data_IF_303737023918
#
_entry.id   IF_303737023918
#
_cell.length_a   1.000
_cell.length_b   1.000
_cell.length_c   1.000
_cell.angle_alpha   90.00
_cell.angle_beta   90.00
_cell.angle_gamma   90.00
#
_symmetry.space_group_name_H-M   'P 1'
#
loop_
_entity.id
_entity.type
_entity.pdbx_description
1 polymer ?
#
# COMPACT_ATOMS: atom_id res chain seq x y z
N UNK A 1 32.48 -11.92 -0.09
CA UNK A 1 31.52 -11.15 -1.10
C UNK A 1 30.47 -11.19 -0.03
N UNK A 2 30.18 -9.87 0.45
CA UNK A 2 28.91 -9.29 0.96
C UNK A 2 27.81 -9.54 -0.13
N UNK A 3 26.73 -10.34 -0.09
CA UNK A 3 25.61 -10.36 -1.23
C UNK A 3 24.92 -9.35 -0.63
N UNK A 4 24.62 -8.02 -0.51
CA UNK A 4 23.92 -6.83 -0.78
C UNK A 4 22.17 -7.62 -0.79
N UNK A 5 21.31 -7.42 -0.05
CA UNK A 5 20.05 -7.93 -0.04
C UNK A 5 19.39 -6.71 -1.13
N UNK A 6 19.16 -7.28 -1.76
CA UNK A 6 18.29 -6.70 -3.19
C UNK A 6 16.84 -6.27 -2.43
N UNK A 7 16.98 -4.79 -2.63
CA UNK A 7 15.82 -4.13 -1.82
C UNK A 7 14.90 -4.18 -2.69
N UNK A 8 13.81 -4.41 -1.91
CA UNK A 8 12.13 -4.45 -2.43
C UNK A 8 11.39 -3.00 -2.30
N UNK A 9 12.39 -1.70 -2.64
CA UNK A 9 12.49 -0.90 -2.15
C UNK A 9 11.86 -0.77 -3.57
N UNK A 10 10.76 0.38 -4.26
CA UNK A 10 10.44 0.52 -5.48
C UNK A 10 11.13 1.99 -5.63
N UNK A 11 12.15 2.78 -5.19
CA UNK A 11 13.28 3.88 -4.80
C UNK A 11 14.68 3.28 -4.21
N UNK A 12 15.71 3.84 -4.94
CA UNK A 12 17.20 3.86 -4.17
C UNK A 12 17.30 4.88 -3.89
N UNK A 13 18.74 4.59 -2.44
CA UNK A 13 19.25 5.72 -2.30
C UNK A 13 20.18 6.78 -3.10
N UNK A 14 20.14 5.96 -4.41
CA UNK A 14 20.44 7.11 -5.53
C UNK A 14 19.20 8.38 -5.83
N UNK A 15 17.99 7.43 -5.85
CA UNK A 15 16.91 8.22 -6.33
C UNK A 15 16.49 9.46 -5.42
N UNK A 16 16.99 9.70 -4.07
CA UNK A 16 16.73 10.13 -3.19
C UNK A 16 17.96 11.29 -3.30
N UNK A 17 19.22 11.18 -3.49
CA UNK A 17 20.34 11.76 -3.99
C UNK A 17 20.28 12.67 -5.41
N UNK A 18 19.52 12.20 -5.92
CA UNK A 18 18.97 12.89 -7.91
C UNK A 18 17.97 14.07 -7.23
N UNK A 19 16.95 13.74 -6.18
CA UNK A 19 15.89 14.70 -6.03
C UNK A 19 16.76 15.72 -5.09
N UNK A 20 17.58 15.41 -4.49
CA UNK A 20 18.44 16.63 -4.02
C UNK A 20 18.99 17.34 -4.16
N UNK A 21 19.97 16.81 -5.20
CA UNK A 21 21.10 17.66 -6.13
C UNK A 21 19.51 18.85 -7.68
N UNK A 22 18.61 18.33 -7.74
CA UNK A 22 17.74 18.78 -8.07
C UNK A 22 17.12 19.91 -7.22
N UNK A 23 16.79 19.80 -6.28
CA UNK A 23 16.08 20.81 -5.43
C UNK A 23 17.54 21.50 -5.04
N UNK A 24 18.26 21.44 -4.60
CA UNK A 24 19.46 21.82 -4.35
C UNK A 24 20.00 23.10 -5.20
N UNK A 25 20.24 22.86 -6.60
CA UNK A 25 19.84 23.47 -7.99
C UNK A 25 19.17 25.24 -8.12
N UNK A 26 18.04 24.69 -7.08
CA UNK A 26 17.11 26.10 -7.20
C UNK A 26 17.25 26.81 -5.85
N UNK A 27 17.15 28.29 -6.39
CA UNK A 27 17.22 29.24 -5.40
C UNK A 27 15.67 28.91 -5.18
N UNK A 28 15.79 28.82 -3.60
CA UNK A 28 14.01 28.82 -2.88
C UNK A 28 14.39 29.69 -1.39
N UNK A 29 13.47 30.22 -1.04
CA UNK A 29 13.00 30.59 0.48
C UNK A 29 13.07 29.41 1.02
N UNK A 30 12.54 27.84 0.88
CA UNK A 30 12.31 26.73 1.95
C UNK A 30 12.86 26.30 2.09
N UNK A 31 14.87 26.60 1.82
CA UNK A 31 15.84 26.54 2.04
C UNK A 31 16.10 27.08 3.37
N UNK A 32 15.72 28.22 3.84
CA UNK A 32 15.57 28.68 5.28
C UNK A 32 14.96 28.16 6.40
N UNK A 33 14.05 27.43 6.21
CA UNK A 33 13.36 26.23 7.27
C UNK A 33 13.87 25.07 7.13
N UNK A 34 13.94 23.96 6.04
CA UNK A 34 14.85 22.99 5.93
C UNK A 34 15.69 23.28 5.31
N UNK A 35 16.49 21.87 4.60
CA UNK A 35 17.15 21.50 3.46
C UNK A 35 16.82 20.41 2.18
N UNK A 36 17.74 20.76 1.55
CA UNK A 36 17.27 19.74 0.34
C UNK A 36 17.44 18.82 0.56
N UNK A 37 18.49 18.08 1.56
CA UNK A 37 18.14 16.54 1.11
C UNK A 37 17.39 15.81 2.33
N UNK A 38 17.23 17.16 3.29
CA UNK A 38 15.79 16.67 4.34
C UNK A 38 14.66 16.33 3.93
N UNK A 39 13.87 17.90 2.52
CA UNK A 39 13.30 17.36 2.12
C UNK A 39 13.01 15.67 1.14
N UNK A 40 14.26 15.77 0.11
CA UNK A 40 14.20 14.45 -0.45
C UNK A 40 14.12 13.17 0.43
N UNK A 41 14.31 13.03 1.47
CA UNK A 41 14.41 11.58 2.42
C UNK A 41 13.15 11.86 3.02
N UNK A 42 12.47 12.87 3.00
CA UNK A 42 11.23 12.91 3.43
C UNK A 42 9.02 12.38 2.71
N UNK A 43 10.27 12.87 0.99
CA UNK A 43 9.61 12.09 0.08
C UNK A 43 9.11 10.70 0.01
N UNK A 44 10.47 10.20 0.14
CA UNK A 44 10.58 8.99 0.16
C UNK A 44 9.88 8.02 1.38
N UNK A 45 9.85 8.55 2.43
CA UNK A 45 9.47 8.28 3.71
C UNK A 45 8.27 7.41 3.48
N UNK A 46 8.12 6.42 4.75
CA UNK A 46 6.74 5.92 4.44
C UNK A 46 5.12 7.39 4.66
N UNK A 47 4.20 6.98 4.22
CA UNK A 47 3.40 7.74 4.12
C UNK A 47 2.95 7.90 5.55
N UNK A 48 3.45 8.66 6.26
CA UNK A 48 2.82 8.69 7.79
C UNK A 48 2.90 10.10 7.71
N UNK A 49 1.47 10.61 8.45
CA UNK A 49 1.05 12.59 8.87
C UNK A 49 2.20 12.64 9.66
N UNK A 50 2.64 13.71 9.69
CA UNK A 50 3.90 14.29 9.88
C UNK A 50 3.38 14.53 11.57
N UNK A 51 4.15 13.98 12.71
CA UNK A 51 3.83 13.86 13.81
C UNK A 51 3.25 15.33 14.31
N UNK A 52 2.05 15.83 15.42
CA UNK A 52 1.31 16.57 15.18
C UNK A 52 1.83 17.93 15.50
N UNK A 53 2.02 18.64 14.06
CA UNK A 53 2.86 19.97 14.29
C UNK A 53 1.12 20.75 14.66
N UNK A 54 2.13 21.60 15.73
CA UNK A 54 0.30 22.43 15.83
C UNK A 54 0.21 23.34 15.01
N UNK A 55 -1.18 23.64 14.94
CA UNK A 55 -2.36 23.78 13.46
C UNK A 55 -2.21 25.12 13.17
N UNK A 56 -1.83 25.87 11.79
CA UNK A 56 -1.58 27.03 12.10
C UNK A 56 -1.95 27.82 12.63
N UNK A 57 -3.32 27.85 12.69
CA UNK A 57 -3.91 28.46 13.78
C UNK A 57 -5.20 28.04 14.36
N UNK A 58 -5.48 28.40 15.71
CA UNK A 58 -6.47 27.89 16.19
C UNK A 58 -8.03 27.81 15.71
N UNK A 59 -8.41 27.12 16.44
CA UNK A 59 -10.06 27.01 15.59
C UNK A 59 -10.99 27.33 16.83
N UNK A 60 -11.84 28.46 16.58
CA UNK A 60 -12.42 28.75 17.98
C UNK A 60 -14.14 27.67 17.41
N UNK A 61 -14.52 27.16 18.48
CA UNK A 61 -16.13 26.05 18.13
C UNK A 61 -15.14 24.74 18.22
N UNK A 62 -16.23 23.81 17.73
CA UNK A 62 -16.32 22.51 17.37
C UNK A 62 -15.41 22.70 15.87
N UNK A 63 -14.45 22.38 15.11
CA UNK A 63 -14.39 22.16 13.82
C UNK A 63 -15.40 21.32 12.88
N UNK A 64 -16.41 20.88 13.35
CA UNK A 64 -17.34 19.84 12.56
C UNK A 64 -18.94 20.19 12.34
N UNK A 65 -18.70 21.58 13.66
CA UNK A 65 -20.34 22.60 13.39
C UNK A 65 -21.02 22.90 11.88
N UNK A 66 -21.88 22.24 11.67
CA UNK A 66 -22.44 22.68 10.96
C UNK A 66 -22.01 21.65 9.53
N UNK A 67 -21.36 20.84 9.84
CA UNK A 67 -21.01 19.44 8.55
C UNK A 67 -21.85 18.36 8.46
N UNK A 68 -22.00 17.28 7.36
CA UNK A 68 -22.67 16.32 7.77
C UNK A 68 -21.64 14.94 7.72
N UNK A 69 -21.55 14.25 7.46
CA UNK A 69 -20.86 12.85 7.21
C UNK A 69 -19.57 13.05 5.51
N UNK A 70 -19.89 13.25 4.87
CA UNK A 70 -19.30 13.60 3.52
C UNK A 70 -18.17 14.67 3.88
N UNK A 71 -19.15 15.42 4.22
CA UNK A 71 -17.99 17.24 4.33
C UNK A 71 -17.23 16.50 5.41
N UNK A 72 -17.42 16.22 6.40
CA UNK A 72 -15.88 16.02 7.73
C UNK A 72 -15.61 15.03 7.41
N UNK A 73 -15.60 13.79 6.35
CA UNK A 73 -14.50 13.40 5.30
C UNK A 73 -13.59 14.12 4.26
N UNK A 74 -14.22 14.84 3.84
CA UNK A 74 -13.42 15.93 2.95
C UNK A 74 -12.55 16.82 3.59
N UNK A 75 -13.16 17.32 4.44
CA UNK A 75 -12.19 18.54 5.67
C UNK A 75 -10.82 17.86 6.14
N UNK A 76 -11.37 16.60 5.95
CA UNK A 76 -9.96 15.68 7.35
C UNK A 76 -9.46 14.90 6.01
N UNK A 77 -9.73 14.93 4.70
CA UNK A 77 -9.07 14.64 3.82
C UNK A 77 -7.78 15.84 3.30
N UNK A 78 -8.67 16.80 3.29
CA UNK A 78 -7.91 17.95 2.98
C UNK A 78 -6.92 18.20 4.13
N UNK A 79 -7.41 18.37 5.39
CA UNK A 79 -6.53 18.47 6.54
C UNK A 79 -5.37 17.70 6.02
N UNK A 80 -5.12 15.92 5.92
CA UNK A 80 -4.23 15.79 5.75
C UNK A 80 -3.64 15.83 4.36
N UNK A 81 -3.98 16.10 3.61
CA UNK A 81 -2.95 16.52 2.63
C UNK A 81 -1.83 17.51 2.87
N UNK A 82 -2.80 18.99 3.31
CA UNK A 82 -1.77 19.72 4.08
C UNK A 82 -0.76 19.50 4.72
N UNK A 83 -0.89 19.02 5.38
CA UNK A 83 0.29 18.31 6.44
C UNK A 83 1.38 17.42 5.92
N UNK A 84 0.71 16.80 4.44
CA UNK A 84 1.72 15.76 3.92
C UNK A 84 2.17 16.84 2.73
N UNK A 85 1.88 18.16 2.60
CA UNK A 85 2.45 19.55 1.51
C UNK A 85 3.89 19.27 1.32
N UNK A 86 4.47 19.54 2.65
CA UNK A 86 6.10 20.06 2.80
C UNK A 86 6.22 19.57 3.97
N UNK A 87 7.44 19.31 4.48
CA UNK A 87 8.15 19.11 5.75
C UNK A 87 7.82 20.55 6.49
N UNK A 88 7.52 20.73 7.75
CA UNK A 88 7.03 21.87 8.42
C UNK A 88 6.00 22.19 8.07
N UNK A 89 4.97 21.78 7.26
CA UNK A 89 3.74 21.98 6.79
C UNK A 89 3.20 23.57 7.94
N UNK A 90 3.08 23.67 8.75
CA UNK A 90 2.70 24.55 9.24
C UNK A 90 3.18 25.49 9.33
N UNK A 91 5.10 25.89 9.29
CA UNK A 91 5.22 26.85 9.64
C UNK A 91 5.87 28.06 8.11
N UNK A 92 5.23 26.66 6.94
CA UNK A 92 5.09 27.25 5.47
C UNK A 92 3.94 27.55 5.13
N UNK A 93 2.94 27.78 5.67
CA UNK A 93 1.72 27.75 5.51
C UNK A 93 1.53 29.24 5.12
N UNK A 94 0.54 29.94 4.08
CA UNK A 94 0.65 30.88 3.43
C UNK A 94 1.82 31.54 2.99
N UNK A 95 2.90 31.14 2.78
CA UNK A 95 3.94 31.31 1.97
C UNK A 95 3.97 30.52 0.74
N UNK A 96 4.33 29.66 1.57
CA UNK A 96 4.51 27.91 -0.01
C UNK A 96 3.52 27.30 -0.38
N UNK A 97 2.42 27.24 0.40
CA UNK A 97 1.27 26.82 0.15
C UNK A 97 0.11 27.38 0.58
N UNK A 98 -1.95 27.25 0.40
CA UNK A 98 -2.28 27.69 0.79
C UNK A 98 -3.46 26.39 0.74
N UNK A 99 -4.55 26.31 1.54
CA UNK A 99 -5.95 25.45 1.44
C UNK A 99 -7.00 26.30 1.48
N UNK A 100 -7.62 26.34 0.15
CA UNK A 100 -8.67 27.32 0.20
C UNK A 100 -10.33 26.38 0.28
N UNK A 101 -11.08 27.34 0.62
CA UNK A 101 -12.91 27.18 -0.11
C UNK A 101 -13.16 27.93 -0.57
N UNK A 102 -13.34 27.52 -2.02
CA UNK A 102 -13.93 27.89 -3.18
C UNK A 102 -15.41 27.57 -3.91
N UNK A 103 -16.00 27.48 -4.14
CA UNK A 103 -17.53 27.47 -4.97
C UNK A 103 -17.15 27.72 -6.53
N UNK A 104 -16.91 26.46 -7.37
CA UNK A 104 -16.89 26.48 -9.01
C UNK A 104 -18.52 26.19 -9.76
N UNK A 105 -18.97 26.07 -8.86
CA UNK A 105 -20.09 26.00 -9.82
C UNK A 105 -21.09 24.36 -9.30
N UNK A 106 -20.16 23.69 -9.69
CA UNK A 106 -20.32 22.24 -9.21
C UNK A 106 -20.70 22.29 -7.52
N UNK A 107 -20.19 22.91 -7.04
CA UNK A 107 -20.25 23.11 -5.18
C UNK A 107 -18.90 23.25 -4.93
N UNK A 108 -18.87 23.38 -3.13
CA UNK A 108 -18.17 23.88 -2.12
C UNK A 108 -16.80 22.92 -2.38
N UNK A 109 -15.79 23.52 -2.40
CA UNK A 109 -14.29 22.63 -3.48
C UNK A 109 -13.50 23.48 -2.43
N UNK A 110 -12.51 21.85 -1.62
CA UNK A 110 -11.24 22.16 -1.13
C UNK A 110 -10.19 22.13 -1.94
N UNK A 111 -9.58 22.87 -1.59
CA UNK A 111 -8.39 22.97 -3.05
C UNK A 111 -7.07 23.63 -2.05
N UNK A 112 -6.30 22.70 -2.55
CA UNK A 112 -4.42 22.52 -1.84
C UNK A 112 -3.55 23.45 -3.08
N UNK A 113 -3.11 24.28 -3.13
CA UNK A 113 -2.31 24.78 -4.22
C UNK A 113 -0.80 25.23 -3.30
N UNK A 114 0.09 24.70 -3.91
CA UNK A 114 1.44 24.78 -4.10
C UNK A 114 2.36 25.50 -4.92
N UNK A 115 2.96 26.62 -4.57
CA UNK A 115 4.08 27.23 -5.21
C UNK A 115 2.75 27.87 -6.29
N UNK A 116 2.60 27.08 -7.52
CA UNK A 116 2.11 28.01 -8.88
C UNK A 116 0.77 26.78 -9.04
N UNK A 117 0.78 25.60 -8.36
CA UNK A 117 0.37 24.77 -8.82
C UNK A 117 -1.42 24.19 -7.88
N UNK A 118 -1.92 24.16 -8.59
CA UNK A 118 -3.19 23.40 -7.85
C UNK A 118 -3.22 21.51 -7.32
N UNK A 119 -2.93 21.13 -6.22
CA UNK A 119 -2.02 20.02 -6.53
C UNK A 119 -3.24 18.95 -5.78
N UNK A 120 -3.92 20.04 -5.13
CA UNK A 120 -5.31 18.28 -4.57
C UNK A 120 -6.43 19.30 -4.65
N UNK A 121 -7.95 18.84 -4.93
CA UNK A 121 -9.30 19.09 -4.98
C UNK A 121 -9.62 18.13 -3.84
N UNK A 122 -11.09 18.44 -3.46
CA UNK A 122 -11.80 17.45 -3.14
C UNK A 122 -13.27 18.19 -2.66
N UNK A 123 -14.48 17.81 -3.63
CA UNK A 123 -15.58 18.61 -2.92
C UNK A 123 -15.90 18.31 -1.83
N UNK A 124 -16.69 19.15 -1.32
CA UNK A 124 -17.09 18.63 0.29
C UNK A 124 -18.46 18.16 -0.07
N UNK A 125 -19.08 17.50 -0.90
CA UNK A 125 -19.93 16.43 -1.27
C UNK A 125 -19.80 15.19 -1.04
N UNK A 126 -18.39 14.85 -1.18
CA UNK A 126 -17.68 14.00 -1.14
C UNK A 126 -17.53 13.02 -2.63
N UNK A 127 -18.04 13.43 -3.34
CA UNK A 127 -18.44 13.36 -4.84
C UNK A 127 -16.81 13.99 -5.55
N UNK A 128 -16.13 13.10 -6.32
CA UNK A 128 -14.77 13.56 -6.78
C UNK A 128 -13.74 14.36 -6.07
N UNK A 129 -12.76 13.37 -6.22
CA UNK A 129 -11.56 14.14 -5.47
C UNK A 129 -10.15 13.83 -6.88
N UNK A 130 -9.44 15.05 -6.56
CA UNK A 130 -8.51 14.85 -7.76
C UNK A 130 -6.96 15.69 -7.46
N UNK A 131 -5.67 14.95 -7.72
CA UNK A 131 -4.27 15.05 -6.95
C UNK A 131 -3.60 14.88 -8.28
N UNK A 132 -2.83 15.70 -8.36
CA UNK A 132 -1.55 16.25 -9.19
C UNK A 132 -0.65 15.93 -8.71
N UNK A 133 0.47 14.55 -9.35
CA UNK A 133 1.13 13.90 -8.76
C UNK A 133 2.73 14.05 -10.24
N UNK A 134 3.69 13.82 -9.84
CA UNK A 134 4.91 13.71 -10.49
C UNK A 134 4.89 12.46 -10.79
N UNK A 135 4.95 12.30 -12.22
CA UNK A 135 4.88 11.41 -13.00
C UNK A 135 6.46 10.06 -12.99
N UNK A 136 7.32 10.60 -12.40
CA UNK A 136 8.23 9.94 -12.29
C UNK A 136 8.13 8.28 -11.35
N UNK A 137 7.75 8.96 -10.06
CA UNK A 137 7.84 7.70 -9.19
C UNK A 137 6.66 6.86 -9.43
N UNK A 138 5.54 7.13 -9.95
CA UNK A 138 4.14 6.58 -10.33
C UNK A 138 4.93 5.71 -11.60
N UNK A 139 5.27 6.32 -12.71
CA UNK A 139 6.44 5.16 -13.97
C UNK A 139 6.98 4.38 -13.61
N UNK A 140 8.01 4.47 -12.55
CA UNK A 140 8.92 3.49 -11.75
C UNK A 140 8.10 2.73 -11.31
N UNK A 141 7.38 2.74 -10.33
CA UNK A 141 6.45 2.06 -9.46
C UNK A 141 5.76 0.50 -10.23
N UNK A 142 5.00 1.37 -11.96
CA UNK A 142 4.44 0.80 -12.38
C UNK A 142 5.72 -0.66 -13.21
N UNK A 143 6.61 0.20 -13.54
CA UNK A 143 7.71 -0.72 -14.07
C UNK A 143 8.07 -2.33 -13.25
N UNK A 144 8.29 -1.74 -12.10
CA UNK A 144 8.60 -2.60 -11.37
C UNK A 144 7.52 -3.78 -10.42
N UNK A 145 6.14 -3.01 -10.99
CA UNK A 145 4.57 -3.80 -10.41
C UNK A 145 4.46 -3.38 -8.75
N UNK A 146 4.91 -2.44 -8.78
CA UNK A 146 4.90 -1.78 -7.21
C UNK A 146 3.29 -1.08 -7.04
N UNK A 147 2.85 -1.01 -8.53
CA UNK A 147 1.27 -0.55 -8.61
C UNK A 147 0.64 -1.58 -9.37
N UNK A 148 -1.05 -1.60 -8.51
CA UNK A 148 -1.64 -2.66 -9.21
C UNK A 148 -2.84 -1.74 -10.14
N UNK A 149 -2.66 -1.71 -11.51
CA UNK A 149 -3.46 -0.61 -12.47
C UNK A 149 -4.96 -1.59 -11.95
N UNK A 150 -4.53 -2.61 -11.95
CA UNK A 150 -6.39 -3.38 -12.06
C UNK A 150 -7.36 -2.73 -11.04
N UNK A 151 -6.44 -3.10 -9.44
CA UNK A 151 -7.05 -2.50 -8.78
C UNK A 151 -7.59 -1.17 -8.83
N UNK A 152 -6.53 -0.10 -9.55
CA UNK A 152 -7.02 1.25 -9.50
C UNK A 152 -8.36 1.16 -10.46
N UNK A 153 -8.31 0.71 -11.36
CA UNK A 153 -9.51 0.20 -12.49
C UNK A 153 -10.98 -0.02 -11.65
N UNK A 154 -11.00 -0.75 -10.74
CA UNK A 154 -11.89 -1.58 -10.01
C UNK A 154 -12.35 -0.63 -9.37
N UNK A 155 -11.40 0.47 -8.71
CA UNK A 155 -11.61 1.29 -8.08
C UNK A 155 -12.42 2.93 -8.22
N UNK A 156 -12.58 2.54 -9.15
CA UNK A 156 -12.97 4.05 -11.03
C UNK A 156 -11.78 4.91 -10.31
N UNK A 157 -10.19 5.12 -9.88
CA UNK A 157 -9.26 5.66 -10.33
C UNK A 157 -8.98 5.96 -11.28
N UNK A 158 -9.10 7.11 -12.18
CA UNK A 158 -8.67 7.44 -13.51
C UNK A 158 -7.27 8.05 -13.36
N UNK A 159 -6.34 7.63 -14.02
CA UNK A 159 -4.62 8.30 -14.03
C UNK A 159 -4.59 8.82 -15.90
N UNK A 160 -4.72 10.02 -16.00
CA UNK A 160 -4.56 11.18 -16.67
C UNK A 160 -3.51 11.92 -17.18
N UNK A 161 -2.74 12.02 -18.18
CA UNK A 161 -1.93 12.85 -18.31
C UNK A 161 -2.06 14.15 -18.37
N UNK A 162 -1.29 15.45 -17.11
CA UNK A 162 -1.34 16.47 -16.60
C UNK A 162 -0.63 17.40 -17.58
N UNK A 163 -1.20 18.12 -18.37
CA UNK A 163 -1.22 19.38 -19.80
C UNK A 163 -0.95 20.75 -19.20
N UNK A 164 -1.06 20.63 -18.01
CA UNK A 164 -0.70 22.63 -17.36
C UNK A 164 1.02 22.21 -17.26
N UNK A 165 1.02 23.69 -18.13
CA UNK A 165 2.69 23.26 -18.15
C UNK A 165 2.78 24.51 -17.06
N UNK A 166 3.64 24.01 -16.05
CA UNK A 166 4.18 24.54 -14.96
C UNK A 166 5.69 23.79 -15.05
N UNK A 167 6.97 24.50 -13.44
CA UNK A 167 8.00 23.92 -13.65
C UNK A 167 8.21 22.42 -13.70
N UNK A 168 7.29 21.54 -12.91
CA UNK A 168 7.71 19.99 -13.24
C UNK A 168 7.81 19.86 -14.67
N UNK A 169 8.24 18.61 -15.75
CA UNK A 169 8.19 18.13 -16.16
C UNK A 169 7.39 17.13 -16.68
N UNK A 170 7.26 16.37 -15.82
CA UNK A 170 6.04 15.18 -16.35
C UNK A 170 4.90 15.07 -15.04
N UNK A 171 3.57 15.20 -15.25
CA UNK A 171 2.78 15.34 -14.00
C UNK A 171 1.64 14.53 -14.27
N UNK A 172 0.76 13.60 -13.48
CA UNK A 172 -0.03 12.82 -13.49
C UNK A 172 -1.38 14.11 -12.94
N UNK A 173 -2.41 13.47 -13.16
CA UNK A 173 -3.21 13.58 -12.95
C UNK A 173 -4.15 12.47 -12.68
N UNK A 174 -4.69 12.32 -11.22
CA UNK A 174 -5.38 11.15 -10.49
C UNK A 174 -6.57 11.31 -10.24
N UNK A 175 -7.88 10.73 -10.58
CA UNK A 175 -9.30 10.97 -10.16
C UNK A 175 -9.77 10.38 -9.00
N UNK A 176 -10.47 10.45 -8.13
CA UNK A 176 -10.59 9.21 -7.55
C UNK A 176 -12.79 9.78 -7.50
N UNK A 177 -13.29 8.36 -7.57
CA UNK A 177 -14.68 8.57 -7.66
C UNK A 177 -15.14 9.23 -6.36
N UNK A 178 -14.37 9.06 -4.61
CA UNK A 178 -15.02 9.15 -3.89
C UNK A 178 -14.11 9.44 -2.83
N UNK A 179 -13.83 9.93 -1.39
CA UNK A 179 -13.06 10.64 -0.43
C UNK A 179 -11.86 9.04 -0.04
N UNK A 180 -13.22 8.03 0.52
CA UNK A 180 -12.71 6.83 0.53
C UNK A 180 -11.51 6.03 -0.41
N UNK A 181 -11.46 6.36 -1.54
CA UNK A 181 -10.44 5.75 -2.43
C UNK A 181 -9.56 6.33 -2.76
N UNK A 182 -9.82 7.92 -2.59
CA UNK A 182 -8.50 9.51 -2.71
C UNK A 182 -7.64 8.46 -1.05
N UNK A 183 -8.17 8.64 -0.21
CA UNK A 183 -7.49 8.10 1.15
C UNK A 183 -6.77 6.71 1.28
N UNK A 184 -7.29 5.86 0.59
CA UNK A 184 -6.67 4.27 0.04
C UNK A 184 -5.54 4.43 -0.75
N UNK A 185 -5.98 5.25 -1.99
CA UNK A 185 -4.66 5.87 -2.77
C UNK A 185 -3.34 6.52 -2.19
N UNK A 186 -3.73 7.43 -1.24
CA UNK A 186 -2.91 8.34 -0.82
C UNK A 186 -2.12 7.42 0.51
N UNK A 187 -2.32 6.30 0.40
CA UNK A 187 -2.06 5.50 1.54
C UNK A 187 -0.87 4.60 0.71
N UNK A 188 -0.71 4.35 -0.67
CA UNK A 188 0.46 3.95 -1.07
C UNK A 188 1.70 4.52 -0.64
N UNK A 189 2.93 4.12 -1.03
CA UNK A 189 4.14 4.87 -0.73
C UNK A 189 3.99 5.38 -2.30
N UNK A 190 3.97 4.76 -3.38
CA UNK A 190 4.63 5.42 -4.48
C UNK A 190 3.48 6.59 -4.92
N UNK A 191 2.41 6.70 -4.75
CA UNK A 191 1.55 7.72 -5.07
C UNK A 191 1.98 9.05 -3.67
N UNK A 192 2.31 8.44 -2.59
CA UNK A 192 2.42 9.49 -1.95
C UNK A 192 3.97 10.17 -1.90
N UNK A 193 4.64 9.43 -2.30
CA UNK A 193 6.23 10.51 -2.64
C UNK A 193 6.41 10.68 -4.04
N UNK A 194 4.89 10.41 -5.13
CA UNK A 194 4.50 11.38 -6.59
C UNK A 194 4.04 12.77 -5.99
N UNK A 195 3.07 12.60 -4.93
CA UNK A 195 2.60 13.64 -4.41
C UNK A 195 3.86 14.53 -3.60
N UNK A 196 4.41 14.11 -2.62
CA UNK A 196 5.53 15.14 -2.15
C UNK A 196 6.34 15.84 -3.22
N UNK A 197 6.86 15.17 -4.13
CA UNK A 197 7.84 14.88 -4.68
C UNK A 197 7.26 16.39 -5.82
N UNK A 198 6.41 16.44 -6.03
CA UNK A 198 5.80 17.34 -6.68
C UNK A 198 5.66 18.73 -6.27
N UNK A 199 4.99 18.50 -4.69
CA UNK A 199 5.00 19.62 -4.31
C UNK A 199 6.21 20.06 -3.25
N UNK A 200 7.02 19.33 -3.20
CA UNK A 200 8.49 19.77 -2.81
C UNK A 200 8.87 20.61 -4.04
N UNK A 201 8.74 20.14 -5.08
CA UNK A 201 9.46 20.74 -6.52
C UNK A 201 8.53 22.14 -6.58
N UNK A 202 7.41 22.40 -6.79
CA UNK A 202 6.71 23.63 -6.69
C UNK A 202 6.72 24.73 -5.49
N UNK A 203 6.86 24.01 -4.12
CA UNK A 203 7.17 25.03 -2.97
C UNK A 203 8.33 25.87 -3.28
N UNK A 204 9.50 25.45 -3.72
CA UNK A 204 10.53 25.23 -3.82
C UNK A 204 10.63 26.82 -5.03
N UNK A 205 9.51 27.37 -5.29
CA UNK A 205 9.41 28.57 -6.40
C UNK A 205 9.45 29.50 -6.01
N UNK A 206 9.78 30.64 -5.98
CA UNK A 206 9.40 32.28 -5.85
C UNK A 206 7.69 32.86 -5.46
N UNK A 207 7.31 31.97 -5.02
CA UNK A 207 5.39 32.38 -4.88
C UNK A 207 5.13 32.53 -3.32
N UNK A 208 4.63 33.53 -3.07
CA UNK A 208 3.63 34.11 -1.78
C UNK A 208 2.36 33.72 -1.59
N UNK A 209 1.36 33.48 -0.85
CA UNK A 209 0.04 33.55 -0.85
C UNK A 209 -0.43 34.13 0.33
N UNK A 210 0.37 35.14 0.65
CA UNK A 210 -0.14 35.98 2.28
C UNK A 210 -1.19 37.25 1.73
N UNK A 211 -2.06 37.41 0.79
CA UNK A 211 -3.13 37.78 0.81
C UNK A 211 -4.52 37.42 0.17
N UNK A 212 -4.40 35.85 0.04
CA UNK A 212 -5.19 34.88 -0.38
C UNK A 212 -5.38 33.53 0.76
N UNK A 213 -4.06 33.59 2.15
CA UNK A 213 -3.88 32.47 2.76
C UNK A 213 -4.96 32.91 4.09
N UNK A 214 -6.38 31.73 4.29
CA UNK A 214 -7.28 31.72 5.03
C UNK A 214 -6.91 31.21 6.15
N UNK A 215 -6.09 31.45 7.44
CA UNK A 215 -5.70 30.82 8.87
C UNK A 215 -6.73 30.02 8.96
N UNK A 216 -8.33 30.36 9.21
CA UNK A 216 -9.11 29.56 9.30
C UNK A 216 -9.74 28.27 8.88
N UNK A 217 -9.62 28.10 7.39
CA UNK A 217 -9.61 26.78 6.69
C UNK A 217 -8.74 26.00 6.93
N UNK A 218 -7.48 26.35 7.19
CA UNK A 218 -6.41 25.34 7.17
C UNK A 218 -6.39 25.24 8.43
N UNK A 219 -6.72 25.97 9.74
CA UNK A 219 -6.97 25.66 10.90
C UNK A 219 -8.14 24.03 11.01
N UNK A 220 -9.28 24.51 10.56
CA UNK A 220 -10.51 23.29 10.62
C UNK A 220 -9.75 22.18 9.89
N UNK A 221 -9.27 22.18 8.76
CA UNK A 221 -8.90 20.93 7.79
C UNK A 221 -7.87 20.28 8.83
N UNK A 222 -7.00 20.83 9.40
CA UNK A 222 -5.92 20.34 10.27
C UNK A 222 -6.26 19.45 11.44
N UNK A 223 -7.74 20.41 11.81
CA UNK A 223 -8.33 19.69 13.19
C UNK A 223 -9.20 18.24 12.97
N UNK A 224 -9.85 18.46 11.62
CA UNK A 224 -10.50 17.42 11.06
C UNK A 224 -10.17 16.50 11.06
N UNK A 225 -8.59 16.49 10.19
CA UNK A 225 -7.38 15.14 9.96
C UNK A 225 -7.12 14.45 11.54
N UNK A 226 -6.82 15.42 12.55
CA UNK A 226 -5.88 15.10 13.87
C UNK A 226 -7.59 14.38 14.38
N UNK A 227 -8.69 14.52 14.33
CA UNK A 227 -9.58 13.89 14.72
C UNK A 227 -10.41 12.79 14.05
N UNK A 228 -10.15 12.43 13.15
CA UNK A 228 -10.76 11.52 11.82
C UNK A 228 -9.55 10.64 11.64
N UNK A 229 -8.24 11.40 11.43
CA UNK A 229 -7.07 10.70 10.84
C UNK A 229 -6.16 10.36 11.79
N UNK A 230 -5.90 10.92 12.83
CA UNK A 230 -4.91 10.52 13.85
C UNK A 230 -5.46 9.92 14.45
N UNK A 231 -4.70 8.61 14.77
CA UNK A 231 -5.32 7.34 15.83
C UNK A 231 -6.02 6.39 14.81
N UNK A 232 -6.71 6.89 13.40
CA UNK A 232 -7.05 6.29 12.36
C UNK A 232 -5.33 4.94 12.51
N UNK A 233 -5.43 3.58 13.00
CA UNK A 233 -4.76 3.02 13.29
C UNK A 233 -4.42 2.98 11.29
N UNK A 234 -2.93 2.81 11.06
CA UNK A 234 -2.78 2.50 9.95
C UNK A 234 -3.61 1.55 9.58
N UNK A 235 -4.58 1.89 8.08
CA UNK A 235 -5.53 1.07 7.77
C UNK A 235 -4.45 -0.70 7.51
N UNK A 236 -5.05 -1.55 8.87
CA UNK A 236 -4.25 -2.51 9.32
C UNK A 236 -4.49 -3.31 8.33
N UNK A 237 -2.84 -3.05 7.43
CA UNK A 237 -2.41 -4.28 6.51
C UNK A 237 -2.84 -5.34 6.61
N UNK A 238 -3.82 -6.19 6.98
CA UNK A 238 -3.97 -7.98 7.19
C UNK A 238 -3.94 -8.12 8.73
N UNK A 239 -2.93 -7.57 9.72
CA UNK A 239 -2.39 -7.74 10.70
C UNK A 239 -3.25 -8.51 11.26
N UNK A 240 -3.98 -7.94 11.99
CA UNK A 240 -5.16 -8.37 13.27
C UNK A 240 -6.28 -9.57 12.92
N UNK A 241 -6.62 -9.99 11.38
CA UNK A 241 -6.61 -10.94 10.90
C UNK A 241 -6.59 -12.34 10.58
N UNK A 242 -5.23 -12.08 10.14
CA UNK A 242 -3.74 -12.98 9.78
C UNK A 242 -4.02 -12.68 8.31
N UNK A 243 -3.95 -11.87 7.84
CA UNK A 243 -3.80 -12.13 6.24
C UNK A 243 -4.39 -10.20 5.70
N UNK A 244 -4.15 -10.29 4.38
CA UNK A 244 -4.11 -8.96 4.14
C UNK A 244 -5.59 -8.73 3.37
N UNK A 245 -5.74 -9.20 2.88
CA UNK A 245 -7.25 -9.24 2.05
C UNK A 245 -8.11 -10.57 1.93
N UNK A 246 -9.25 -10.69 1.94
CA UNK A 246 -10.20 -11.65 1.71
C UNK A 246 -9.43 -12.70 -0.22
N UNK A 247 -9.61 -14.31 0.07
CA UNK A 247 -9.48 -14.64 -1.22
C UNK A 247 -10.34 -14.38 -2.30
N UNK A 248 -9.65 -13.90 -3.49
CA UNK A 248 -10.05 -14.12 -4.74
C UNK A 248 -10.03 -14.98 -5.61
N UNK A 249 -10.37 -15.99 -6.58
CA UNK A 249 -10.14 -16.44 -7.57
C UNK A 249 -9.30 -15.67 -8.17
N UNK A 250 -8.08 -16.00 -8.66
CA UNK A 250 -7.40 -15.62 -10.07
C UNK A 250 -8.05 -15.69 -11.37
N UNK A 251 -8.50 -14.77 -12.01
CA UNK A 251 -9.12 -15.05 -13.42
C UNK A 251 -8.02 -15.19 -14.06
N UNK A 252 -8.29 -16.08 -14.81
CA UNK A 252 -7.47 -16.74 -16.21
C UNK A 252 -7.79 -15.57 -17.04
N UNK A 253 -6.61 -14.52 -17.31
CA UNK A 253 -6.25 -14.23 -18.63
C UNK A 253 -6.99 -14.81 -19.66
N UNK A 254 -7.80 -13.57 -20.88
CA UNK A 254 -8.13 -14.22 -21.87
C UNK A 254 -7.15 -14.37 -23.25
N UNK A 255 -5.76 -13.47 -22.47
CA UNK A 255 -4.66 -13.96 -23.60
C UNK A 255 -3.63 -14.33 -22.69
N UNK A 256 -2.98 -15.37 -22.49
CA UNK A 256 -2.15 -15.69 -21.65
C UNK A 256 -0.92 -14.71 -22.10
N UNK A 257 0.11 -14.02 -21.45
CA UNK A 257 1.37 -13.51 -21.85
C UNK A 257 2.06 -14.75 -23.01
N UNK A 258 3.02 -13.96 -24.22
CA UNK A 258 3.29 -14.56 -24.87
C UNK A 258 4.68 -15.68 -24.08
N UNK A 259 5.11 -15.49 -23.31
CA UNK A 259 6.31 -16.89 -22.94
C UNK A 259 5.17 -17.71 -22.35
N UNK A 260 4.09 -17.84 -22.24
CA UNK A 260 3.16 -18.87 -21.91
C UNK A 260 2.28 -19.02 -22.93
N UNK A 261 1.72 -19.14 -24.05
CA UNK A 261 0.89 -18.61 -24.99
C UNK A 261 1.14 -20.27 -25.95
N UNK A 262 2.49 -21.21 -25.47
CA UNK A 262 2.76 -22.74 -26.29
C UNK A 262 1.58 -23.41 -25.97
N UNK A 263 0.66 -23.66 -24.93
CA UNK A 263 -0.76 -24.24 -24.38
C UNK A 263 -1.49 -23.20 -23.17
N UNK A 264 -2.39 -22.52 -23.66
CA UNK A 264 -3.22 -21.82 -22.99
C UNK A 264 -4.36 -22.72 -22.24
N UNK A 265 -4.28 -23.77 -22.30
CA UNK A 265 -5.43 -24.87 -21.95
C UNK A 265 -4.57 -25.46 -20.52
N UNK A 266 -3.54 -25.81 -21.10
CA UNK A 266 -2.68 -25.78 -20.09
C UNK A 266 -2.17 -25.46 -18.61
N UNK A 267 -2.32 -23.93 -19.21
CA UNK A 267 -2.37 -22.69 -18.26
C UNK A 267 -3.46 -22.58 -17.76
N UNK A 268 -4.47 -22.70 -18.60
CA UNK A 268 -5.93 -22.23 -17.74
C UNK A 268 -6.40 -23.61 -16.77
N UNK A 269 -5.95 -25.05 -17.16
CA UNK A 269 -6.25 -25.62 -16.13
C UNK A 269 -5.32 -25.56 -15.17
N UNK A 270 -3.83 -25.10 -14.95
CA UNK A 270 -3.22 -25.23 -13.88
C UNK A 270 -3.93 -23.65 -13.17
N UNK A 271 -4.64 -22.89 -13.42
CA UNK A 271 -5.12 -22.12 -12.88
C UNK A 271 -6.47 -22.32 -11.98
N UNK A 272 -7.73 -23.01 -12.79
CA UNK A 272 -8.16 -23.70 -12.29
C UNK A 272 -7.50 -24.66 -10.76
N UNK A 273 -6.67 -25.64 -10.81
CA UNK A 273 -6.68 -26.50 -10.07
C UNK A 273 -5.60 -25.63 -9.01
N UNK A 274 -4.63 -24.59 -8.64
CA UNK A 274 -4.71 -23.93 -8.47
C UNK A 274 -5.90 -23.06 -7.34
N UNK A 275 -6.65 -22.56 -7.92
CA UNK A 275 -8.36 -21.82 -7.26
C UNK A 275 -8.69 -23.32 -6.38
N UNK A 276 -8.95 -24.22 -7.24
CA UNK A 276 -9.69 -25.56 -6.76
C UNK A 276 -8.63 -25.82 -5.25
N UNK A 277 -7.62 -25.96 -5.44
CA UNK A 277 -6.59 -26.44 -3.89
C UNK A 277 -7.16 -25.09 -3.22
N UNK A 278 -6.72 -24.08 -3.13
CA UNK A 278 -7.20 -22.75 -2.43
C UNK A 278 -8.48 -22.94 -1.63
N UNK A 279 -9.50 -22.71 -2.77
CA UNK A 279 -10.61 -22.92 -2.07
C UNK A 279 -11.15 -24.68 -1.14
N UNK A 280 -10.19 -25.63 -1.47
CA UNK A 280 -10.39 -26.64 -0.62
C UNK A 280 -9.64 -26.67 0.83
N UNK A 281 -8.33 -25.58 0.98
CA UNK A 281 -7.66 -25.60 2.11
C UNK A 281 -8.47 -24.33 3.06
N UNK A 282 -9.17 -23.19 2.49
CA UNK A 282 -10.50 -22.31 2.72
C UNK A 282 -11.61 -23.15 3.31
N UNK A 283 -12.25 -23.77 2.68
CA UNK A 283 -13.42 -24.69 3.24
C UNK A 283 -12.84 -25.45 3.66
N UNK A 284 -11.85 -25.94 4.21
CA UNK A 284 -11.66 -26.86 5.29
C UNK A 284 -10.99 -26.33 6.77
N UNK A 285 -10.26 -24.86 6.71
CA UNK A 285 -9.92 -23.88 7.74
C UNK A 285 -11.60 -23.24 7.75
N UNK A 286 -12.73 -23.19 7.14
CA UNK A 286 -14.32 -21.93 7.79
C UNK A 286 -14.44 -23.45 9.13
N UNK A 287 -14.23 -24.68 8.23
CA UNK A 287 -14.96 -25.85 9.07
C UNK A 287 -14.52 -25.99 10.47
N UNK A 288 -13.70 -25.51 10.52
CA UNK A 288 -12.91 -25.48 12.16
C UNK A 288 -12.85 -24.01 12.46
N UNK A 289 -13.95 -23.05 12.02
CA UNK A 289 -13.58 -21.96 12.64
C UNK A 289 -12.89 -20.56 12.26
N UNK A 290 -11.98 -21.18 11.31
CA UNK A 290 -10.95 -20.34 11.54
C UNK A 290 -10.68 -19.33 9.56
N UNK A 291 -10.77 -17.99 9.98
CA UNK A 291 -11.29 -17.75 8.61
C UNK A 291 -9.42 -17.13 7.87
N UNK A 292 -9.61 -17.36 6.60
CA UNK A 292 -8.65 -17.39 6.10
C UNK A 292 -8.27 -16.41 4.84
N UNK A 293 -7.42 -15.74 4.49
CA UNK A 293 -6.97 -14.40 3.02
C UNK A 293 -6.48 -14.83 2.65
N UNK A 294 -5.87 -14.04 1.71
CA UNK A 294 -4.38 -13.62 0.81
C UNK A 294 -3.60 -12.65 1.27
N UNK A 295 -2.31 -12.61 0.70
CA UNK A 295 -1.43 -11.55 1.66
C UNK A 295 -1.30 -11.85 2.53
N UNK A 296 0.15 -11.67 3.25
CA UNK A 296 0.39 -11.17 4.45
C UNK A 296 1.87 -9.82 4.19
N UNK A 297 1.12 -8.86 5.13
CA UNK A 297 1.93 -7.74 5.24
C UNK A 297 2.69 -7.09 3.58
N UNK A 298 1.98 -7.49 2.83
CA UNK A 298 2.64 -7.49 1.13
C UNK A 298 3.68 -8.32 0.87
N UNK A 299 3.72 -9.63 1.44
CA UNK A 299 4.65 -10.46 1.33
C UNK A 299 3.29 -11.45 0.37
N UNK A 300 3.56 -11.65 -0.80
CA UNK A 300 2.22 -12.24 -1.89
C UNK A 300 2.19 -13.96 -1.39
N UNK A 301 2.05 -14.33 -0.46
CA UNK A 301 1.92 -15.60 0.23
C UNK A 301 0.37 -16.21 -0.52
N UNK A 302 -0.17 -16.86 -1.12
CA UNK A 302 -1.16 -17.69 -2.02
C UNK A 302 -2.30 -17.56 -0.56
N UNK A 303 -2.14 -17.90 -0.08
CA UNK A 303 -3.09 -17.94 1.73
C UNK A 303 -2.64 -17.44 3.14
N UNK A 304 -3.29 -16.53 3.54
CA UNK A 304 -2.62 -16.88 5.31
C UNK A 304 -3.94 -16.66 6.45
N UNK A 305 -3.76 -16.97 7.43
CA UNK A 305 -4.58 -17.33 8.19
C UNK A 305 -4.01 -17.43 9.88
N UNK A 306 -4.73 -16.86 10.97
CA UNK A 306 -4.11 -17.36 12.23
C UNK A 306 -4.71 -18.29 12.67
N UNK A 307 -4.43 -19.33 13.50
CA UNK A 307 -4.87 -20.04 14.00
C UNK A 307 -5.79 -19.39 16.12
N UNK A 308 -6.90 -20.28 16.42
CA UNK A 308 -7.10 -20.00 17.84
C UNK A 308 -6.26 -19.94 18.73
N UNK A 309 -4.92 -19.86 18.67
CA UNK A 309 -3.65 -19.81 19.45
C UNK A 309 -3.37 -18.30 18.92
N UNK A 310 -3.35 -17.97 18.27
CA UNK A 310 -3.10 -16.78 17.80
C UNK A 310 -1.52 -16.87 16.89
N UNK A 311 -1.32 -18.21 16.22
CA UNK A 311 -0.02 -18.44 15.60
C UNK A 311 -0.49 -18.20 14.17
N UNK A 312 0.74 -17.58 13.37
CA UNK A 312 0.61 -17.00 11.97
C UNK A 312 0.81 -18.07 10.91
N UNK A 313 -0.21 -18.79 9.94
CA UNK A 313 0.55 -19.57 8.83
C UNK A 313 0.23 -18.58 7.81
N UNK A 314 1.47 -19.22 6.98
CA UNK A 314 1.49 -18.62 5.53
C UNK A 314 1.07 -20.01 4.55
N UNK A 315 0.24 -19.90 3.15
CA UNK A 315 0.78 -21.09 2.39
C UNK A 315 0.80 -20.37 1.02
N UNK A 316 1.69 -21.53 0.15
CA UNK A 316 1.96 -21.71 -1.43
C UNK A 316 1.21 -22.85 -1.77
N UNK A 317 0.63 -22.61 -2.58
CA UNK A 317 -0.44 -23.39 -3.79
C UNK A 317 0.09 -23.79 -5.04
N UNK A 318 0.53 -25.37 -4.89
CA UNK A 318 1.35 -25.29 -6.33
C UNK A 318 -0.11 -26.43 -7.00
N UNK A 319 -0.50 -26.02 -8.16
CA UNK A 319 -1.12 -27.17 -8.91
C UNK A 319 0.33 -27.84 -9.73
N UNK A 320 0.10 -29.09 -9.45
CA UNK A 320 0.81 -30.08 -10.29
C UNK A 320 0.63 -31.01 -11.25
N UNK A 321 -1.04 -30.36 -12.09
CA UNK A 321 -1.46 -30.79 -13.52
C UNK A 321 -0.01 -30.25 -14.72
N UNK A 322 0.06 -31.88 -15.19
CA UNK A 322 1.14 -31.28 -16.43
C UNK A 322 2.33 -30.70 -16.83
N UNK A 323 2.99 -30.58 -15.10
CA UNK A 323 4.03 -30.16 -15.18
C UNK A 323 5.22 -31.29 -14.60
N UNK A 324 6.46 -31.37 -14.07
CA UNK A 324 6.77 -31.88 -13.24
C UNK A 324 7.36 -31.44 -12.01
N UNK A 325 6.42 -32.51 -11.49
CA UNK A 325 6.27 -32.79 -9.74
C UNK A 325 7.22 -31.68 -9.13
N UNK A 326 8.16 -32.48 -9.35
CA UNK A 326 9.64 -32.23 -8.64
C UNK A 326 10.21 -30.38 -8.95
N UNK A 327 9.74 -29.91 -10.09
CA UNK A 327 10.00 -28.47 -10.11
C UNK A 327 8.84 -27.70 -9.72
N UNK A 328 8.14 -27.56 -9.50
CA UNK A 328 6.43 -27.51 -8.69
C UNK A 328 7.14 -27.31 -7.15
N UNK A 329 7.35 -28.70 -6.61
CA UNK A 329 7.88 -28.49 -4.93
C UNK A 329 8.79 -27.84 -5.23
N UNK A 330 10.12 -27.84 -6.10
CA UNK A 330 11.18 -27.03 -5.68
C UNK A 330 11.06 -25.63 -5.57
N UNK A 331 9.78 -25.50 -6.42
CA UNK A 331 9.40 -23.85 -6.84
C UNK A 331 8.71 -23.19 -5.33
N UNK A 332 7.59 -23.92 -4.93
CA UNK A 332 6.93 -23.86 -4.40
C UNK A 332 7.81 -24.00 -2.53
N UNK A 333 8.53 -24.72 -2.83
CA UNK A 333 9.13 -24.31 -1.62
C UNK A 333 10.23 -23.51 -0.91
N UNK A 334 10.62 -23.06 -2.32
CA UNK A 334 11.94 -21.83 -2.56
C UNK A 334 11.10 -20.52 -2.03
N UNK A 335 9.60 -20.53 -2.97
CA UNK A 335 8.80 -19.43 -2.40
C UNK A 335 8.70 -19.60 -1.46
N UNK A 336 8.13 -20.46 -0.13
CA UNK A 336 7.32 -20.05 1.26
C UNK A 336 8.48 -19.83 1.99
N UNK A 337 9.39 -20.18 1.78
CA UNK A 337 10.79 -20.44 2.79
C UNK A 337 11.33 -19.00 2.58
N UNK A 338 11.00 -18.25 1.74
CA UNK A 338 12.07 -16.68 1.26
C UNK A 338 10.38 -15.84 1.86
N UNK A 339 9.05 -16.26 1.54
CA UNK A 339 8.25 -15.65 2.20
C UNK A 339 8.49 -15.25 4.02
N UNK A 340 8.75 -16.58 4.15
CA UNK A 340 8.52 -16.93 5.60
C UNK A 340 9.59 -15.94 6.45
N UNK A 341 10.81 -16.39 5.56
CA UNK A 341 11.99 -15.02 5.73
C UNK A 341 11.77 -13.22 6.04
N UNK A 342 11.00 -12.79 4.81
CA UNK A 342 11.05 -11.65 4.36
C UNK A 342 9.66 -11.31 5.73
N UNK A 343 8.62 -12.02 6.65
CA UNK A 343 7.80 -11.64 7.33
C UNK A 343 8.95 -12.12 8.64
N UNK A 344 9.90 -12.77 9.06
CA UNK A 344 10.45 -12.81 10.37
C UNK A 344 11.60 -11.38 10.47
N UNK A 345 11.99 -11.00 9.02
CA UNK A 345 12.58 -9.68 9.37
C UNK A 345 11.69 -7.94 10.00
N UNK A 346 10.31 -8.68 10.01
CA UNK A 346 9.24 -7.85 10.37
C UNK A 346 8.51 -7.83 11.32
N UNK A 347 9.19 -8.74 11.96
CA UNK A 347 9.00 -9.84 13.87
C UNK A 347 7.79 -10.50 13.76
N UNK A 348 7.13 -11.03 12.23
CA UNK A 348 6.18 -12.22 12.24
C UNK A 348 6.69 -13.27 12.39
N UNK A 349 6.33 -13.99 12.88
CA UNK A 349 6.79 -15.82 13.33
C UNK A 349 5.77 -15.99 12.59
N UNK A 350 5.84 -16.79 11.26
CA UNK A 350 4.64 -17.35 10.62
C UNK A 350 5.43 -18.99 10.05
N UNK A 351 4.73 -19.97 10.67
CA UNK A 351 4.30 -20.89 10.01
C UNK A 351 4.51 -21.85 8.49
N UNK A 352 5.09 -21.73 7.86
CA UNK A 352 5.10 -21.98 6.65
C UNK A 352 4.00 -23.32 6.16
N UNK A 353 3.73 -23.51 4.98
CA UNK A 353 2.77 -24.45 4.84
C UNK A 353 2.92 -24.57 2.98
N UNK A 354 3.13 -26.02 2.48
CA UNK A 354 2.79 -26.03 0.75
C UNK A 354 2.28 -26.94 0.59
N UNK A 355 1.30 -26.40 0.37
CA UNK A 355 0.07 -27.43 -0.24
C UNK A 355 -0.06 -27.42 -1.86
N UNK A 356 0.15 -28.61 -2.29
CA UNK A 356 0.45 -29.80 -4.04
C UNK A 356 -0.87 -30.78 -4.04
N UNK A 357 -1.33 -30.54 -5.55
CA UNK A 357 -2.67 -31.43 -5.23
C UNK A 357 -2.01 -32.87 -5.57
N UNK A 358 -0.81 -33.40 -5.74
CA UNK A 358 -0.19 -34.39 -5.58
C UNK A 358 1.24 -34.66 -5.52
N UNK A 359 1.52 -35.28 -3.82
CA UNK A 359 3.22 -35.66 -4.22
C UNK A 359 3.49 -37.63 -3.85
N UNK A 360 3.93 -38.09 -4.80
CA UNK A 360 4.55 -39.01 -5.51
C UNK A 360 5.72 -39.35 -4.43
N UNK A 361 6.71 -38.63 -4.69
CA UNK A 361 7.76 -38.50 -3.84
C UNK A 361 7.96 -38.42 -2.72
N UNK A 362 7.72 -39.89 -1.30
CA UNK A 362 7.69 -39.50 -0.17
C UNK A 362 9.24 -38.62 0.93
N UNK A 363 10.49 -38.48 -0.16
CA UNK A 363 11.18 -37.44 0.14
C UNK A 363 11.21 -36.38 0.94
N UNK A 364 10.27 -35.98 0.13
CA UNK A 364 9.30 -34.08 -0.03
C UNK A 364 8.65 -34.38 1.43
N UNK A 365 8.33 -35.18 1.92
CA UNK A 365 8.01 -34.82 3.52
C UNK A 365 8.79 -34.75 4.63
N UNK A 366 10.09 -35.73 4.23
CA UNK A 366 11.25 -35.26 4.94
C UNK A 366 11.89 -33.91 4.83
N UNK A 367 12.19 -33.58 3.41
CA UNK A 367 12.82 -32.30 3.08
C UNK A 367 12.04 -31.24 3.61
N UNK A 368 10.62 -30.78 3.67
CA UNK A 368 9.86 -29.70 4.03
C UNK A 368 9.63 -29.93 5.58
N UNK A 369 9.93 -31.34 6.05
CA UNK A 369 10.18 -31.80 7.88
C UNK A 369 11.47 -30.90 8.38
N UNK A 370 12.62 -31.28 7.80
CA UNK A 370 13.78 -30.86 7.93
C UNK A 370 13.55 -28.89 8.09
N UNK A 371 13.20 -28.16 7.15
CA UNK A 371 13.13 -27.44 6.88
C UNK A 371 11.62 -26.62 7.63
N UNK A 372 11.01 -27.26 8.35
CA UNK A 372 9.75 -27.22 9.32
C UNK A 372 8.67 -26.39 8.21
N UNK A 373 8.86 -27.02 7.29
CA UNK A 373 7.68 -26.67 6.58
C UNK A 373 6.45 -27.61 6.25
N UNK A 374 5.15 -27.57 6.49
CA UNK A 374 3.90 -28.32 6.98
C UNK A 374 3.45 -28.67 5.08
N UNK A 375 4.32 -29.90 4.67
CA UNK A 375 3.32 -29.95 3.48
C UNK A 375 1.81 -30.82 3.74
N UNK A 376 0.99 -30.41 2.47
CA UNK A 376 0.10 -30.86 2.78
C UNK A 376 -0.69 -31.24 1.01
N UNK A 377 -0.51 -32.59 0.67
CA UNK A 377 -0.98 -33.22 -0.20
C UNK A 377 -2.64 -33.41 -0.67
N UNK A 378 -3.10 -33.50 -1.95
CA UNK A 378 -4.51 -33.77 -1.91
C UNK A 378 -5.23 -32.60 -1.56
N UNK A 379 -6.61 -33.21 -1.74
CA UNK A 379 -7.79 -32.37 -1.62
C UNK A 379 -8.52 -32.38 -0.47
N UNK A 380 -8.17 -32.49 0.79
CA UNK A 380 -8.85 -32.17 2.21
C UNK A 380 -9.28 -33.55 2.77
N UNK A 381 -8.26 -34.50 2.81
CA UNK A 381 -8.64 -35.60 4.25
C UNK A 381 -8.03 -35.16 5.28
N UNK A 382 -8.93 -36.33 6.38
CA UNK A 382 -7.97 -35.83 7.57
C UNK A 382 -6.94 -35.85 8.15
N UNK A 383 -5.54 -36.05 6.94
CA UNK A 383 -4.40 -36.22 6.75
C UNK A 383 -4.04 -34.65 7.18
N UNK A 384 -4.84 -33.36 6.81
CA UNK A 384 -4.08 -32.03 6.65
C UNK A 384 -4.63 -31.49 8.21
N UNK A 385 -5.89 -32.01 8.96
CA UNK A 385 -5.97 -31.81 10.49
C UNK A 385 -4.74 -31.54 11.00
N UNK A 386 -4.52 -33.28 10.83
CA UNK A 386 -3.31 -33.60 12.07
C UNK A 386 -1.83 -33.34 11.47
N UNK A 387 -1.96 -32.90 10.33
CA UNK A 387 -0.69 -32.16 9.93
C UNK A 387 -0.23 -30.51 10.21
N UNK A 388 -1.22 -29.89 10.41
CA UNK A 388 -1.87 -28.69 10.80
C UNK A 388 -1.84 -28.39 12.00
N UNK A 389 -1.77 -29.22 13.07
CA UNK A 389 -1.94 -29.62 14.68
C UNK A 389 -0.75 -29.88 15.07
N UNK A 390 0.26 -30.83 13.94
CA UNK A 390 1.38 -31.78 14.46
C UNK A 390 2.76 -30.45 14.66
N UNK A 391 2.16 -29.25 14.06
CA UNK A 391 3.29 -28.30 14.43
C UNK A 391 3.28 -27.08 15.35
N UNK A 392 2.64 -27.95 16.52
CA UNK A 392 2.82 -27.03 17.44
C UNK A 392 4.29 -27.72 18.48
N UNK A 393 5.07 -26.87 18.67
CA UNK A 393 6.05 -27.16 19.54
C UNK A 393 5.38 -27.70 21.18
N UNK A 394 6.40 -27.78 21.58
CA UNK A 394 5.92 -28.44 22.81
C UNK A 394 5.85 -27.34 23.74
N UNK A 395 4.64 -27.15 24.45
CA UNK A 395 5.03 -26.19 25.42
C UNK A 395 6.06 -26.75 26.56
N UNK A 396 6.99 -25.79 27.10
CA UNK A 396 7.66 -26.21 28.31
C UNK A 396 6.75 -26.09 29.16
N UNK A 397 6.27 -27.07 30.02
CA UNK A 397 5.48 -27.66 30.90
C UNK A 397 6.78 -26.94 32.14
N UNK A 398 6.19 -25.77 32.20
CA UNK A 398 6.64 -24.72 33.66
C UNK A 398 6.58 -26.49 35.37
N UNK A 399 7.77 -26.62 35.11
CA UNK A 399 8.25 -27.73 36.11
C UNK A 399 8.49 -26.75 36.90
N UNK A 400 8.17 -26.52 38.33
CA UNK A 400 8.98 -25.70 39.33
C UNK A 400 7.70 -24.43 39.75
#
# INVERSE_FOLDING_TARGET
MTIEPVSTAWWSADDVEELTEILAARRSRLWQLTQPGDVSAWVFADPEPAPLDPPPAGVDGDWDDGLDEPQRAAWALAGWMARMTVPEAASTAGRHWLLSRVNDGHGPLLRLTVGVLETFGAYESGEEVWLRVAGAPIGLAMDIGAVNLEEWGRRGIELLEDRTKTLAEEKMLLTCPDIDTALWLLRQPPVMAAARMLNAWVAAGPFSFEGRYRAEVVGRAWRAAETLLAGAAPVEIGGGRGFDREYVAPAAPADPPAQRSFDADAYRAGVREHDRLCRALINHLIAEGVRVGAGLHGVPVDLAWRDADGRQFIAEVKSVAEVSEVEQLRLGLGQVLEYRHRLAARGIDATPVLVVSRCTDQAWQAICGDNHVILLDGDGTADWRAALTKGRPPHALKAG
#
